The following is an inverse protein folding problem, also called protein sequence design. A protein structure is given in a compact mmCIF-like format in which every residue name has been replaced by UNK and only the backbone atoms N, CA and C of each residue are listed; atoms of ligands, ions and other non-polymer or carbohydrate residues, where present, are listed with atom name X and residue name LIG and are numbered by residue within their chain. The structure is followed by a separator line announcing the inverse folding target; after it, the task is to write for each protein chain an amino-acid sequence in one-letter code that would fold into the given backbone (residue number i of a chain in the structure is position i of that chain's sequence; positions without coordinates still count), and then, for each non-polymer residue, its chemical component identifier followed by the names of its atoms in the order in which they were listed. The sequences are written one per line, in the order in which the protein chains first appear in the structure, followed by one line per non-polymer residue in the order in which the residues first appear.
data_IF_011942346566
#
_entry.id   IF_011942346566
#
_cell.length_a   1.000
_cell.length_b   1.000
_cell.length_c   1.000
_cell.angle_alpha   90.00
_cell.angle_beta   90.00
_cell.angle_gamma   90.00
#
_symmetry.space_group_name_H-M   'P 1'
#
loop_
_entity.id
_entity.type
_entity.pdbx_description
1 polymer ?
#
# COMPACT_ATOMS: atom_id res chain seq x y z
N UNK A 1 20.45 16.77 -13.52
CA UNK A 1 21.55 16.70 -12.55
C UNK A 1 21.26 15.88 -12.00
N UNK A 2 22.71 15.41 -11.78
CA UNK A 2 23.81 14.31 -10.55
C UNK A 2 24.29 14.89 -9.79
N UNK A 3 24.20 14.59 -8.49
CA UNK A 3 24.73 15.51 -7.56
C UNK A 3 25.04 17.27 -7.89
N UNK A 4 24.00 18.09 -8.45
CA UNK A 4 24.13 19.53 -8.37
C UNK A 4 25.22 20.05 -9.74
N UNK A 5 25.43 19.12 -10.28
CA UNK A 5 26.42 19.31 -11.64
C UNK A 5 25.68 19.00 -12.88
N UNK A 6 25.54 20.20 -13.71
CA UNK A 6 24.91 19.91 -15.13
C UNK A 6 25.21 18.88 -15.76
N UNK A 7 25.03 18.24 -16.72
CA UNK A 7 25.37 17.38 -17.28
C UNK A 7 24.98 17.21 -18.76
N UNK A 8 25.63 17.15 -19.85
CA UNK A 8 25.39 17.29 -21.24
C UNK A 8 25.00 15.98 -21.64
N UNK A 9 23.55 15.59 -21.50
CA UNK A 9 23.05 14.33 -22.11
C UNK A 9 22.65 14.52 -23.57
N UNK A 10 22.91 13.93 -24.05
CA UNK A 10 22.61 13.57 -25.51
C UNK A 10 21.61 13.18 -25.92
N UNK A 11 20.71 12.17 -25.18
CA UNK A 11 19.75 11.04 -24.87
C UNK A 11 18.72 11.54 -23.55
N UNK A 12 17.62 11.51 -24.22
CA UNK A 12 16.49 11.54 -23.50
C UNK A 12 16.21 12.76 -23.04
N UNK A 13 15.14 13.02 -21.71
CA UNK A 13 14.61 14.44 -21.49
C UNK A 13 14.91 14.57 -19.95
N UNK A 14 14.83 15.52 -19.14
CA UNK A 14 14.84 15.45 -17.50
C UNK A 14 14.24 14.68 -16.80
N UNK A 15 14.41 13.59 -16.03
CA UNK A 15 13.76 13.00 -14.95
C UNK A 15 12.77 14.35 -14.54
N UNK A 16 11.45 14.22 -14.18
CA UNK A 16 10.67 15.01 -13.28
C UNK A 16 10.34 16.56 -14.28
N UNK A 17 10.55 16.20 -15.53
CA UNK A 17 9.93 17.05 -16.88
C UNK A 17 8.70 17.80 -16.64
N UNK A 18 7.86 18.40 -16.69
CA UNK A 18 6.60 18.91 -16.73
C UNK A 18 6.17 18.21 -18.44
N UNK A 19 7.04 18.63 -19.19
CA UNK A 19 7.05 17.99 -20.32
C UNK A 19 7.02 16.39 -21.21
N UNK A 20 7.79 15.75 -20.23
CA UNK A 20 7.93 14.57 -20.09
C UNK A 20 6.73 13.42 -20.37
N UNK A 21 5.86 13.47 -19.82
CA UNK A 21 5.12 12.11 -20.05
C UNK A 21 3.78 12.92 -21.29
N UNK A 22 4.17 14.10 -21.39
CA UNK A 22 2.96 14.63 -22.80
C UNK A 22 4.49 13.63 -24.24
N UNK A 23 5.46 14.05 -23.69
CA UNK A 23 6.20 13.63 -25.17
C UNK A 23 6.38 11.93 -25.00
N UNK A 24 6.30 11.29 -23.91
CA UNK A 24 6.29 9.91 -23.98
C UNK A 24 5.32 9.56 -24.54
N UNK A 25 4.02 9.81 -24.21
CA UNK A 25 2.73 9.87 -24.65
C UNK A 25 2.57 9.79 -26.29
N UNK A 26 2.81 11.16 -26.77
CA UNK A 26 3.29 11.37 -28.16
C UNK A 26 4.26 10.01 -29.16
N UNK A 27 5.32 9.93 -28.48
CA UNK A 27 5.99 9.10 -28.73
C UNK A 27 5.94 7.59 -28.66
N UNK A 28 4.86 6.85 -27.61
CA UNK A 28 4.18 5.56 -27.75
C UNK A 28 3.40 5.69 -28.13
N UNK A 29 2.21 6.46 -28.89
CA UNK A 29 1.07 6.49 -29.51
C UNK A 29 1.14 5.86 -30.88
N UNK A 30 2.25 5.53 -31.64
CA UNK A 30 2.47 4.75 -32.68
C UNK A 30 2.81 3.08 -32.30
N UNK A 31 2.90 3.29 -30.90
CA UNK A 31 3.22 1.54 -30.52
C UNK A 31 1.70 1.16 -29.90
N UNK A 32 0.64 2.32 -29.50
CA UNK A 32 -0.54 2.18 -29.68
C UNK A 32 -1.68 1.54 -30.78
N UNK A 33 -1.33 2.29 -31.25
CA UNK A 33 -1.34 1.96 -33.20
C UNK A 33 -1.35 0.99 -33.62
N UNK A 34 -0.17 0.23 -33.35
CA UNK A 34 0.43 -0.79 -34.22
C UNK A 34 -0.25 -2.33 -33.79
N UNK A 35 -0.48 -1.69 -31.98
CA UNK A 35 -1.08 -2.93 -31.13
C UNK A 35 -2.36 -3.05 -31.80
N UNK A 36 -3.13 -2.18 -32.17
CA UNK A 36 -4.61 -1.80 -32.41
C UNK A 36 -4.56 -2.42 -33.56
N UNK A 37 -3.74 -2.28 -34.95
CA UNK A 37 -3.92 -2.61 -36.06
C UNK A 37 -3.89 -4.19 -35.68
N UNK A 38 -2.81 -4.63 -34.93
CA UNK A 38 -2.93 -6.30 -34.57
C UNK A 38 -3.83 -6.73 -34.50
N UNK A 39 -4.79 -6.31 -33.60
CA UNK A 39 -5.65 -6.52 -32.58
C UNK A 39 -5.81 -6.84 -31.00
N UNK A 40 -4.51 -6.44 -30.78
CA UNK A 40 -4.09 -6.60 -29.60
C UNK A 40 -4.69 -5.96 -28.61
N UNK A 41 -5.71 -6.50 -27.42
CA UNK A 41 -5.67 -5.68 -26.51
C UNK A 41 -4.82 -5.86 -25.26
N UNK A 42 -5.20 -4.47 -25.13
CA UNK A 42 -3.84 -3.83 -24.13
C UNK A 42 -4.34 -2.49 -23.27
N UNK A 43 -3.43 -2.12 -22.02
CA UNK A 43 -3.31 -1.20 -21.88
C UNK A 43 -1.90 -0.71 -20.72
N UNK A 44 -2.11 0.60 -21.62
CA UNK A 44 -0.87 1.33 -21.23
C UNK A 44 -0.77 2.15 -19.97
N UNK A 45 -0.43 2.71 -19.32
CA UNK A 45 0.05 4.20 -18.30
C UNK A 45 1.30 4.64 -18.38
N UNK A 46 1.73 5.33 -18.78
CA UNK A 46 3.05 6.31 -19.85
C UNK A 46 3.98 5.37 -20.25
N UNK A 47 4.90 4.45 -19.64
CA UNK A 47 5.69 3.44 -20.19
C UNK A 47 5.42 1.72 -19.29
N UNK A 48 4.40 1.82 -18.53
CA UNK A 48 4.16 1.06 -17.89
C UNK A 48 2.72 0.14 -19.07
N UNK A 49 3.04 -0.76 -19.73
CA UNK A 49 2.20 -1.50 -20.26
C UNK A 49 1.75 -2.78 -19.91
N UNK A 50 0.51 -3.35 -20.32
CA UNK A 50 0.09 -5.16 -20.39
C UNK A 50 -0.60 -5.01 -21.42
N UNK A 51 -0.41 -5.92 -22.43
CA UNK A 51 -0.58 -6.84 -23.49
C UNK A 51 -1.75 -8.09 -23.13
N UNK A 52 -2.81 -8.34 -23.33
CA UNK A 52 -3.38 -9.29 -22.95
C UNK A 52 -3.72 -10.22 -24.22
N UNK A 53 -3.69 -11.52 -24.00
CA UNK A 53 -2.90 -12.84 -24.87
C UNK A 53 -4.20 -13.66 -24.20
N UNK A 54 -4.34 -14.78 -25.42
CA UNK A 54 -5.50 -16.01 -24.77
C UNK A 54 -4.47 -17.30 -24.34
N UNK A 55 -2.76 -17.23 -24.43
CA UNK A 55 -2.24 -18.02 -24.47
C UNK A 55 -0.68 -17.88 -24.30
N UNK A 56 0.14 -18.88 -23.24
CA UNK A 56 1.70 -18.44 -23.41
C UNK A 56 2.26 -18.10 -24.49
N UNK A 57 2.16 -19.35 -25.39
CA UNK A 57 2.51 -19.32 -26.99
C UNK A 57 2.84 -17.89 -28.09
N UNK A 58 0.90 -17.40 -27.75
CA UNK A 58 0.70 -15.70 -28.47
C UNK A 58 1.50 -14.96 -27.88
N UNK A 59 1.07 -15.21 -26.56
CA UNK A 59 2.16 -13.78 -25.41
C UNK A 59 3.89 -14.15 -26.03
N UNK A 60 4.31 -15.28 -25.89
CA UNK A 60 5.71 -14.85 -26.36
C UNK A 60 5.47 -14.45 -27.75
N UNK A 61 5.28 -15.20 -28.79
CA UNK A 61 5.03 -14.43 -30.12
C UNK A 61 5.45 -12.74 -30.04
N UNK A 62 3.86 -12.53 -29.46
CA UNK A 62 3.88 -10.91 -29.55
C UNK A 62 4.70 -10.76 -29.18
N UNK A 63 5.30 -10.79 -27.63
CA UNK A 63 6.98 -9.96 -27.34
C UNK A 63 7.95 -10.42 -28.59
N UNK A 64 8.44 -11.16 -29.30
CA UNK A 64 9.01 -11.24 -30.28
C UNK A 64 8.97 -10.25 -31.21
N UNK A 65 7.36 -10.03 -31.41
CA UNK A 65 7.47 -8.75 -32.53
C UNK A 65 7.25 -7.51 -32.21
N UNK A 66 7.02 -6.93 -30.81
CA UNK A 66 6.63 -5.93 -30.33
C UNK A 66 8.00 -4.87 -30.19
N UNK A 67 8.68 -5.91 -29.35
CA UNK A 67 10.15 -5.05 -28.91
C UNK A 67 10.95 -5.21 -30.15
N UNK A 68 11.04 -5.67 -31.03
CA UNK A 68 11.88 -5.09 -32.27
C UNK A 68 11.18 -3.97 -32.67
N UNK A 69 10.09 -3.67 -32.82
CA UNK A 69 9.26 -2.71 -33.13
C UNK A 69 9.49 -1.33 -32.32
N UNK A 70 9.74 -1.57 -30.79
CA UNK A 70 9.91 -0.37 -29.98
C UNK A 70 11.64 -0.17 -30.31
N UNK A 71 12.81 -1.08 -30.54
CA UNK A 71 13.62 -0.78 -30.38
C UNK A 71 14.49 -0.22 -31.54
N UNK A 72 13.77 -0.63 -32.94
CA UNK A 72 13.86 -0.43 -34.34
C UNK A 72 13.29 0.64 -35.34
N UNK A 73 11.76 0.75 -34.56
CA UNK A 73 10.85 1.62 -34.96
C UNK A 73 10.71 3.10 -34.26
N UNK A 74 10.64 3.02 -32.84
CA UNK A 74 11.32 3.96 -31.96
C UNK A 74 12.34 4.23 -31.51
N UNK A 75 13.10 3.84 -31.88
CA UNK A 75 14.63 3.86 -31.42
C UNK A 75 14.13 4.02 -29.29
N UNK A 76 13.56 3.15 -28.86
CA UNK A 76 13.39 2.76 -27.46
C UNK A 76 13.92 2.16 -27.00
N UNK A 77 14.31 1.87 -25.48
CA UNK A 77 15.22 0.54 -25.22
C UNK A 77 14.39 -0.06 -24.23
N UNK A 78 14.05 -1.05 -24.40
CA UNK A 78 12.93 -2.23 -23.77
C UNK A 78 13.94 -2.43 -22.15
N UNK A 79 13.85 -2.34 -21.42
CA UNK A 79 13.71 -3.19 -20.34
C UNK A 79 13.18 -4.80 -19.74
N UNK A 80 14.07 -5.01 -20.32
CA UNK A 80 14.10 -6.65 -20.45
C UNK A 80 13.90 -7.73 -19.28
N UNK A 81 14.65 -6.77 -17.97
CA UNK A 81 14.57 -7.42 -16.46
C UNK A 81 12.99 -6.85 -16.19
N UNK A 82 12.31 -6.20 -16.44
CA UNK A 82 10.92 -6.00 -16.18
C UNK A 82 9.83 -6.78 -16.71
N UNK A 83 9.95 -6.62 -18.01
CA UNK A 83 9.41 -7.38 -19.29
C UNK A 83 8.98 -8.99 -18.98
N UNK A 84 8.13 -9.60 -18.84
CA UNK A 84 7.92 -10.62 -18.34
C UNK A 84 6.31 -11.39 -19.04
N UNK A 85 6.48 -12.21 -19.69
CA UNK A 85 5.77 -13.33 -20.30
C UNK A 85 4.72 -14.30 -18.88
N UNK A 86 3.48 -13.55 -18.23
CA UNK A 86 3.32 -14.76 -16.95
C UNK A 86 1.73 -14.43 -17.17
N UNK A 87 1.24 -15.57 -16.32
CA UNK A 87 -0.49 -15.73 -15.57
C UNK A 87 -0.78 -14.19 -15.28
N UNK A 88 -2.11 -14.15 -15.73
CA UNK A 88 -2.64 -13.17 -15.23
C UNK A 88 -2.66 -12.50 -13.57
N UNK A 89 -2.78 -13.65 -13.02
CA UNK A 89 -2.55 -13.51 -11.62
C UNK A 89 -1.64 -13.67 -11.20
N UNK A 90 -0.03 -13.86 -11.29
CA UNK A 90 1.14 -13.55 -11.06
C UNK A 90 1.71 -11.75 -11.52
N UNK A 91 1.15 -10.82 -12.42
CA UNK A 91 1.31 -9.40 -13.07
C UNK A 91 0.93 -8.75 -11.53
N UNK A 92 1.80 -7.82 -11.59
CA UNK A 92 2.05 -6.77 -11.42
C UNK A 92 2.03 -5.26 -12.29
N UNK A 93 0.38 -4.71 -12.10
CA UNK A 93 0.52 -3.23 -12.70
C UNK A 93 0.12 -2.04 -12.17
N UNK A 94 0.24 -1.09 -11.85
CA UNK A 94 0.23 -0.25 -10.92
C UNK A 94 -0.07 -0.22 -9.36
N UNK A 95 0.73 -1.14 -8.82
CA UNK A 95 0.76 -1.69 -7.83
C UNK A 95 -0.37 -2.28 -7.34
N UNK A 96 -1.62 -2.75 -8.34
CA UNK A 96 -2.21 -4.03 -8.52
C UNK A 96 -2.09 -5.29 -8.76
N UNK A 97 -2.51 -6.24 -8.24
CA UNK A 97 -2.49 -7.76 -9.12
C UNK A 97 -4.07 -7.58 -9.32
N UNK A 98 -4.31 -9.46 -10.14
CA UNK A 98 -5.19 -9.63 -10.43
C UNK A 98 -5.10 -11.03 -9.46
N UNK A 99 -6.45 -11.38 -9.13
CA UNK A 99 -7.00 -13.09 -9.38
C UNK A 99 -8.39 -13.47 -9.90
N UNK A 100 -8.80 -14.66 -9.46
CA UNK A 100 -9.57 -15.45 -10.82
C UNK A 100 -10.97 -14.80 -9.11
N UNK A 101 -12.27 -14.79 -9.84
CA UNK A 101 -13.10 -14.31 -8.87
C UNK A 101 -14.41 -14.99 -9.59
N UNK A 102 -15.32 -15.09 -8.99
CA UNK A 102 -16.76 -15.94 -9.70
C UNK A 102 -17.12 -15.07 -10.51
N UNK A 103 -16.79 -14.25 -10.98
CA UNK A 103 -17.50 -13.56 -12.57
C UNK A 103 -16.14 -12.97 -13.43
N UNK A 104 -15.31 -13.71 -13.43
CA UNK A 104 -13.96 -13.41 -13.92
C UNK A 104 -12.80 -12.83 -13.45
N UNK A 105 -12.02 -12.39 -13.73
CA UNK A 105 -10.56 -11.57 -13.09
C UNK A 105 -11.33 -10.15 -12.40
N UNK A 106 -10.90 -10.20 -10.89
CA UNK A 106 -10.55 -9.14 -10.18
C UNK A 106 -9.88 -8.45 -9.28
N UNK A 107 -9.73 -6.95 -9.65
CA UNK A 107 -8.98 -6.59 -9.05
C UNK A 107 -8.20 -6.71 -7.31
N UNK A 108 -6.86 -7.03 -7.34
CA UNK A 108 -6.33 -6.86 -5.84
C UNK A 108 -5.40 -6.17 -5.57
N UNK A 109 -5.14 -5.63 -4.56
CA UNK A 109 -3.79 -5.08 -3.97
C UNK A 109 -2.68 -6.45 -4.28
N UNK A 110 -1.33 -6.20 -4.60
CA UNK A 110 -0.38 -6.71 -4.85
C UNK A 110 0.28 -6.79 -3.09
N UNK A 111 0.89 -8.01 -3.53
CA UNK A 111 1.48 -8.37 -1.90
C UNK A 111 2.85 -7.76 -1.81
N UNK A 112 3.65 -7.28 -3.08
CA UNK A 112 4.61 -6.18 -2.44
C UNK A 112 3.98 -4.50 -1.77
N UNK A 113 3.03 -4.00 -2.63
CA UNK A 113 2.06 -2.77 -2.01
C UNK A 113 1.70 -3.49 -0.44
N UNK A 114 1.15 -4.14 -0.03
CA UNK A 114 0.84 -4.49 1.58
C UNK A 114 2.13 -4.66 2.10
N UNK A 115 3.21 -5.11 1.74
CA UNK A 115 4.72 -5.10 2.66
C UNK A 115 4.70 -3.64 2.51
N UNK A 116 4.91 -2.76 1.64
CA UNK A 116 5.07 -1.65 1.64
C UNK A 116 4.18 -0.33 2.90
N UNK A 117 2.26 -1.42 2.40
CA UNK A 117 1.41 -0.63 3.27
C UNK A 117 1.77 -1.09 5.44
N UNK A 118 2.49 -2.30 5.34
CA UNK A 118 2.86 -2.68 6.81
C UNK A 118 4.11 -2.22 7.00
N UNK A 119 5.16 -1.62 6.32
CA UNK A 119 6.31 -1.72 6.83
C UNK A 119 5.73 0.34 7.18
N UNK A 120 5.38 0.96 6.43
CA UNK A 120 4.97 2.69 6.82
C UNK A 120 3.78 2.60 7.87
N UNK A 121 3.02 1.49 7.87
CA UNK A 121 2.43 1.49 9.80
C UNK A 121 3.05 1.30 10.90
N UNK A 122 4.31 0.26 10.59
CA UNK A 122 5.23 0.51 11.54
C UNK A 122 6.04 1.40 11.98
N UNK A 123 6.33 2.51 11.14
CA UNK A 123 7.11 3.06 11.14
C UNK A 123 6.36 4.47 11.66
N UNK A 124 5.08 4.67 11.49
CA UNK A 124 3.92 5.77 12.04
C UNK A 124 3.68 5.10 13.50
N UNK A 125 3.61 4.14 13.64
CA UNK A 125 3.90 3.38 14.54
C UNK A 125 4.80 2.84 15.86
N UNK A 126 6.01 3.45 15.38
CA UNK A 126 6.74 3.37 16.69
C UNK A 126 6.90 4.59 17.51
N UNK A 127 7.32 4.08 18.94
CA UNK A 127 7.68 5.11 19.93
C UNK A 127 8.30 6.04 19.73
N UNK A 128 9.23 6.17 18.91
CA UNK A 128 10.27 6.99 18.16
C UNK A 128 9.75 8.22 17.55
N UNK A 129 8.54 7.63 16.78
CA UNK A 129 8.38 8.53 15.85
C UNK A 129 6.82 10.10 16.84
N UNK A 130 6.67 8.95 17.64
CA UNK A 130 4.96 9.49 18.56
C UNK A 130 5.94 10.45 19.81
N UNK A 131 5.80 11.52 18.73
CA UNK A 131 5.85 12.91 20.27
C UNK A 131 4.44 13.29 20.32
N UNK A 132 3.75 13.83 19.85
CA UNK A 132 2.79 14.20 19.92
C UNK A 132 1.70 13.13 19.66
N UNK A 133 0.51 13.02 20.15
CA UNK A 133 -0.98 12.73 19.60
C UNK A 133 -1.84 12.82 18.75
N UNK A 134 -2.10 14.10 18.80
CA UNK A 134 -3.42 14.63 17.72
C UNK A 134 -1.85 14.37 16.06
N UNK A 135 -0.88 15.17 15.89
CA UNK A 135 -0.11 15.07 14.87
C UNK A 135 0.09 13.45 14.35
N UNK A 136 0.22 12.32 15.62
CA UNK A 136 0.27 11.12 15.59
C UNK A 136 -0.97 10.29 14.89
N UNK A 137 -2.28 11.19 15.39
CA UNK A 137 -3.14 10.46 14.74
C UNK A 137 -3.85 11.43 13.11
N UNK A 138 -3.34 12.20 12.64
CA UNK A 138 -3.36 12.91 11.62
C UNK A 138 -2.65 12.21 10.66
N UNK A 139 -1.39 11.81 11.04
CA UNK A 139 -0.34 11.16 10.15
C UNK A 139 -0.86 10.05 9.79
N UNK A 140 -1.68 9.33 10.93
CA UNK A 140 -2.05 7.81 10.80
C UNK A 140 -3.70 7.96 9.58
N UNK A 141 -4.24 8.94 9.74
CA UNK A 141 -5.61 9.18 9.13
C UNK A 141 -5.46 9.65 7.64
N UNK A 142 -4.26 10.67 7.14
CA UNK A 142 -3.52 10.96 6.24
C UNK A 142 -3.15 9.93 5.39
N UNK A 143 -2.65 9.38 5.98
CA UNK A 143 -1.93 7.71 5.32
C UNK A 143 -3.03 6.30 4.97
N UNK A 144 -3.89 6.44 5.76
CA UNK A 144 -4.74 4.95 5.40
C UNK A 144 -6.20 6.03 4.68
N UNK A 145 -6.41 7.25 4.61
CA UNK A 145 -7.28 7.74 3.94
C UNK A 145 -6.49 7.67 2.02
N UNK A 146 -5.93 8.45 1.89
CA UNK A 146 -4.75 8.26 0.74
C UNK A 146 -4.38 6.68 0.38
N UNK A 147 -4.45 6.00 1.28
CA UNK A 147 -4.36 4.42 0.53
C UNK A 147 -5.27 3.99 0.12
N UNK A 148 -6.34 3.57 1.08
CA UNK A 148 -7.96 3.49 0.57
C UNK A 148 -8.30 3.99 -0.65
N UNK A 149 -7.97 5.77 -0.79
CA UNK A 149 -8.72 6.02 -1.70
C UNK A 149 -7.59 5.80 -3.28
N UNK A 150 -6.49 5.50 -3.45
CA UNK A 150 -5.93 4.69 -4.08
C UNK A 150 -6.24 3.37 -4.28
N UNK A 151 -6.95 2.34 -3.64
CA UNK A 151 -6.96 0.98 -3.72
C UNK A 151 -8.47 0.57 -3.70
N UNK A 152 -9.17 1.64 -3.95
CA UNK A 152 -10.27 1.53 -3.72
C UNK A 152 -11.35 0.45 -4.56
N UNK A 153 -11.04 0.18 -5.70
CA UNK A 153 -10.74 -0.66 -6.72
C UNK A 153 -10.77 -1.91 -6.38
N UNK A 154 -9.95 -2.41 -5.69
CA UNK A 154 -9.62 -3.68 -5.58
C UNK A 154 -10.53 -4.22 -4.40
N UNK A 155 -10.91 -5.47 -4.45
CA UNK A 155 -11.90 -6.37 -3.36
C UNK A 155 -10.76 -6.39 -2.11
N UNK A 156 -10.50 -5.56 -1.19
CA UNK A 156 -10.07 -6.21 0.28
C UNK A 156 -11.31 -6.23 1.51
N UNK A 157 -11.73 -6.19 1.60
CA UNK A 157 -12.84 -6.58 2.80
C UNK A 157 -12.01 -7.27 3.49
N UNK A 158 -11.55 -8.33 3.70
CA UNK A 158 -11.68 -9.33 4.96
C UNK A 158 -9.83 -8.89 5.37
N UNK A 159 -9.27 -8.85 4.15
CA UNK A 159 -7.89 -8.67 4.04
C UNK A 159 -7.37 -7.09 5.37
N UNK A 160 -8.59 -6.39 5.22
CA UNK A 160 -8.11 -4.64 5.82
C UNK A 160 -9.24 -4.85 7.39
N UNK A 161 -9.96 -6.19 7.64
CA UNK A 161 -10.23 -5.58 8.77
C UNK A 161 -8.97 -6.97 10.18
N UNK A 162 -8.09 -7.83 9.19
CA UNK A 162 -7.03 -7.98 9.50
C UNK A 162 -6.18 -7.26 10.21
N UNK A 163 -5.86 -6.17 8.62
CA UNK A 163 -4.72 -5.23 9.17
C UNK A 163 -5.22 -4.46 9.99
N UNK A 164 -6.45 -3.84 10.05
CA UNK A 164 -7.07 -3.15 11.71
C UNK A 164 -7.15 -3.34 12.73
N UNK A 165 -7.17 -5.30 13.00
CA UNK A 165 -6.90 -5.92 14.37
C UNK A 165 -5.18 -5.77 14.75
N UNK A 166 -4.64 -5.89 13.38
CA UNK A 166 -3.29 -5.61 13.95
C UNK A 166 -2.69 -4.12 14.21
N UNK A 167 -3.15 -3.80 13.23
CA UNK A 167 -2.78 -2.05 13.86
C UNK A 167 -3.51 -1.34 14.98
N UNK A 168 -4.21 -1.62 15.50
CA UNK A 168 -4.92 -1.36 16.98
C UNK A 168 -3.72 -2.21 17.86
N UNK A 169 -3.66 -3.21 17.63
CA UNK A 169 -2.65 -3.89 18.99
C UNK A 169 -0.88 -2.98 18.36
N UNK A 170 -0.80 -2.74 17.44
CA UNK A 170 0.46 -1.28 17.42
C UNK A 170 -0.47 -0.25 18.46
N UNK A 171 -1.07 0.20 17.86
CA UNK A 171 -1.71 1.64 18.66
C UNK A 171 -1.59 0.96 20.22
N UNK A 172 -2.12 -0.02 20.79
CA UNK A 172 -2.13 -0.35 22.24
C UNK A 172 -0.60 -0.38 22.53
N UNK A 173 0.12 -1.23 21.70
CA UNK A 173 1.02 -1.43 21.98
C UNK A 173 2.03 0.34 22.40
N UNK A 174 1.92 1.15 21.82
CA UNK A 174 2.86 2.26 21.69
C UNK A 174 2.38 3.05 23.04
N UNK A 175 0.65 3.22 23.49
CA UNK A 175 0.10 3.76 24.59
C UNK A 175 0.79 2.89 26.27
N UNK A 176 0.82 1.54 25.94
CA UNK A 176 1.63 0.67 26.49
C UNK A 176 3.53 1.14 27.10
N UNK A 177 4.12 1.17 25.52
CA UNK A 177 5.61 1.69 25.69
C UNK A 177 5.72 3.12 26.45
N UNK A 178 4.84 4.45 26.18
CA UNK A 178 4.40 5.27 26.54
C UNK A 178 4.66 5.50 28.10
N UNK A 179 3.49 4.67 28.54
CA UNK A 179 3.43 4.57 30.35
C UNK A 179 4.80 3.88 30.92
N UNK A 180 5.78 4.72 31.14
CA UNK A 180 7.19 3.96 31.26
C UNK A 180 7.06 2.71 32.77
N UNK A 181 6.57 3.81 33.82
CA UNK A 181 6.66 3.09 35.18
C UNK A 181 5.48 2.90 35.41
N UNK A 182 5.19 1.48 36.05
CA UNK A 182 4.14 0.64 37.02
C UNK A 182 2.91 1.89 37.52
N UNK A 183 3.22 2.44 38.18
CA UNK A 183 2.33 3.69 39.16
C UNK A 183 1.28 4.24 38.11
N UNK A 184 2.43 5.09 36.47
CA UNK A 184 1.70 5.45 35.44
C UNK A 184 0.84 4.51 34.91
N UNK A 185 1.43 3.09 34.52
CA UNK A 185 0.33 2.19 33.99
C UNK A 185 -1.32 2.27 34.66
N UNK A 186 -0.59 1.41 35.96
CA UNK A 186 -1.59 1.66 36.88
C UNK A 186 -3.20 2.15 36.89
N UNK A 187 -2.16 3.65 37.31
CA UNK A 187 -3.57 5.12 37.36
C UNK A 187 -3.86 5.26 36.05
N UNK A 188 -3.26 4.88 34.77
CA UNK A 188 -3.98 5.12 33.70
C UNK A 188 -4.99 4.09 33.31
N UNK A 189 -4.78 2.68 33.32
CA UNK A 189 -5.66 1.66 33.47
C UNK A 189 -7.32 2.06 34.42
N UNK A 190 -6.59 2.51 35.03
CA UNK A 190 -7.74 2.87 36.40
C UNK A 190 -8.61 4.00 35.84
N UNK A 191 -7.73 5.09 35.40
CA UNK A 191 -8.95 6.14 34.20
C UNK A 191 -9.31 5.35 33.30
N UNK A 192 -9.00 4.67 32.54
CA UNK A 192 -9.72 3.78 31.19
C UNK A 192 -10.72 2.80 31.82
N UNK A 193 -11.42 2.80 32.90
CA UNK A 193 -12.30 2.00 33.53
C UNK A 193 -11.91 0.52 33.90
N UNK A 194 -10.56 0.20 34.03
CA UNK A 194 -10.02 -0.61 34.47
C UNK A 194 -10.23 -1.12 35.85
N UNK A 195 -10.51 -2.69 36.69
CA UNK A 195 -10.88 -2.58 37.91
C UNK A 195 -9.10 -2.58 38.33
N UNK A 196 -9.60 -1.97 40.13
CA UNK A 196 -8.07 -1.78 40.82
C UNK A 196 -7.12 -3.46 40.64
N UNK A 197 -7.74 -4.58 40.92
CA UNK A 197 -7.12 -5.30 40.58
C UNK A 197 -6.43 -6.31 39.47
N UNK A 198 -7.22 -5.92 38.14
CA UNK A 198 -7.03 -6.13 36.75
C UNK A 198 -5.73 -5.01 36.70
N UNK A 199 -6.18 -4.01 36.85
CA UNK A 199 -5.44 -2.82 36.54
C UNK A 199 -3.53 -3.15 37.15
N UNK A 200 -3.45 -3.45 39.04
CA UNK A 200 -2.75 -3.94 39.35
C UNK A 200 -2.15 -5.45 38.62
N UNK A 201 -2.28 -6.37 38.63
CA UNK A 201 -2.09 -7.50 37.41
C UNK A 201 -1.12 -6.99 36.07
N UNK A 202 -2.26 -6.43 35.83
CA UNK A 202 -1.16 -5.90 34.21
C UNK A 202 -0.26 -4.88 34.39
N UNK A 203 -0.63 -3.84 34.80
CA UNK A 203 0.78 -2.71 35.87
C UNK A 203 2.16 -3.22 35.72
N UNK A 204 2.08 -4.49 36.67
CA UNK A 204 3.33 -5.40 37.16
C UNK A 204 3.65 -6.29 36.66
N UNK A 205 3.27 -6.30 35.00
CA UNK A 205 3.66 -7.60 34.31
C UNK A 205 4.73 -6.78 33.75
N UNK A 206 5.66 -8.37 33.53
CA UNK A 206 6.79 -8.29 32.76
C UNK A 206 7.31 -8.86 31.45
N UNK A 207 5.84 -9.26 30.79
CA UNK A 207 5.33 -9.48 29.79
C UNK A 207 5.85 -8.93 28.49
N UNK A 208 6.59 -8.79 27.37
CA UNK A 208 7.09 -8.33 26.09
C UNK A 208 6.08 -7.32 25.76
N UNK A 209 6.13 -6.18 25.59
CA UNK A 209 5.10 -4.74 24.70
C UNK A 209 3.80 -5.50 24.10
N UNK A 210 4.43 -6.62 23.24
CA UNK A 210 3.58 -6.57 22.30
C UNK A 210 2.74 -8.31 22.36
N UNK A 211 3.46 -9.06 23.39
CA UNK A 211 2.47 -9.50 24.66
C UNK A 211 1.18 -8.95 24.97
N UNK A 212 1.41 -8.03 25.95
CA UNK A 212 0.59 -7.10 26.54
C UNK A 212 -0.40 -6.25 25.26
N UNK A 213 0.07 -5.69 24.68
CA UNK A 213 -0.93 -5.27 23.57
C UNK A 213 -2.04 -5.94 23.08
N UNK A 214 -2.00 -7.43 23.21
CA UNK A 214 -3.00 -8.69 22.83
C UNK A 214 -3.96 -9.16 24.25
N UNK A 215 -3.50 -8.42 25.30
CA UNK A 215 -3.89 -8.86 26.60
C UNK A 215 -5.64 -8.33 26.52
N UNK A 216 -6.48 -8.98 27.22
CA UNK A 216 -7.50 -9.27 27.31
C UNK A 216 -8.19 -7.78 27.77
N UNK A 217 -7.05 -7.05 28.97
CA UNK A 217 -7.84 -6.12 29.74
C UNK A 217 -7.51 -4.64 29.22
N UNK A 218 -6.50 -5.19 28.05
CA UNK A 218 -5.28 -4.04 27.52
C UNK A 218 -6.79 -4.00 26.05
N UNK A 219 -7.26 -5.19 25.78
CA UNK A 219 -8.21 -4.70 24.82
C UNK A 219 -9.57 -3.99 25.22
N UNK A 220 -10.15 -4.49 26.32
CA UNK A 220 -11.22 -3.65 27.02
C UNK A 220 -10.63 -2.31 27.48
N UNK A 221 -9.39 -1.88 28.34
CA UNK A 221 -8.78 -0.60 27.95
C UNK A 221 -9.24 0.04 26.82
N UNK A 222 -8.60 0.08 25.80
CA UNK A 222 -8.47 0.67 24.50
C UNK A 222 -9.63 -0.44 23.46
N UNK A 223 -11.37 -0.34 23.91
CA UNK A 223 -11.70 -1.01 22.62
C UNK A 223 -11.88 0.14 21.00
N UNK A 224 -12.46 -0.61 20.53
CA UNK A 224 -12.51 -0.37 18.73
C UNK A 224 -13.61 0.98 18.84
N UNK A 225 -14.43 1.20 19.61
CA UNK A 225 -15.05 2.49 19.33
C UNK A 225 -14.34 3.30 20.25
N UNK A 226 -13.87 3.06 21.18
CA UNK A 226 -13.01 4.30 21.96
C UNK A 226 -11.50 4.99 21.11
N UNK A 227 -10.80 3.69 20.50
CA UNK A 227 -9.81 4.64 19.54
C UNK A 227 -10.47 5.55 18.48
N UNK A 228 -12.05 5.24 17.53
CA UNK A 228 -11.98 5.77 16.76
C UNK A 228 -12.96 6.73 17.48
N UNK A 229 -13.69 7.05 18.57
CA UNK A 229 -14.02 8.34 19.29
C UNK A 229 -12.61 8.90 19.62
N UNK A 230 -11.08 8.47 19.99
CA UNK A 230 -10.36 9.29 19.85
C UNK A 230 -9.20 9.73 18.62
N UNK A 231 -10.46 9.52 17.79
CA UNK A 231 -9.67 10.02 16.18
C UNK A 231 -9.07 8.92 15.49
N UNK A 232 -8.59 7.61 16.42
CA UNK A 232 -8.28 7.31 15.07
C UNK A 232 -8.89 6.50 13.70
N UNK A 233 -8.34 6.85 12.53
CA UNK A 233 -9.13 6.31 11.28
C UNK A 233 -8.57 4.84 10.74
N UNK A 234 -9.10 3.76 10.48
CA UNK A 234 -9.11 2.34 10.72
C UNK A 234 -9.37 2.39 8.57
N UNK A 235 -8.71 1.28 8.18
CA UNK A 235 -8.48 1.09 6.79
C UNK A 235 -9.82 0.36 6.18
N UNK A 236 -10.07 -0.36 6.96
CA UNK A 236 -11.99 -1.13 6.86
C UNK A 236 -12.87 -0.15 7.42
N UNK A 237 -13.22 0.40 8.36
CA UNK A 237 -13.82 1.55 8.20
C UNK A 237 -14.39 2.87 7.16
N UNK A 238 -12.87 3.00 6.94
CA UNK A 238 -12.58 4.02 5.71
C UNK A 238 -13.73 3.35 4.53
N UNK A 239 -13.03 1.99 4.23
CA UNK A 239 -12.96 1.62 2.82
C UNK A 239 -14.54 1.17 2.13
N UNK A 240 -15.21 0.58 3.84
CA UNK A 240 -16.78 0.31 3.67
C UNK A 240 -17.38 1.83 3.08
N UNK A 241 -17.22 2.87 4.02
CA UNK A 241 -17.60 4.32 3.42
C UNK A 241 -17.44 5.44 2.06
N UNK A 242 -16.29 4.41 1.80
CA UNK A 242 -15.87 4.98 0.62
C UNK A 242 -16.29 3.97 -0.82
N UNK A 243 -16.83 3.09 -0.66
CA UNK A 243 -17.17 2.29 -1.73
C UNK A 243 -18.95 1.94 -1.35
N UNK A 244 -19.59 2.25 -0.56
CA UNK A 244 -21.19 2.52 -0.23
C UNK A 244 -21.51 4.23 -0.62
N UNK A 245 -20.26 5.54 -0.69
CA UNK A 245 -20.63 6.41 -1.55
C UNK A 245 -20.24 6.36 -2.85
#
# INVERSE_FOLDING_TARGET
MRCGRFEDTEVGVPQGGPLSPLCANIMLNKLDHELERRGHSFVRYTDDMVIFCGSKASAEQTLEHIVPFIEKKLFLKVNREKTVVAYAGKIKFLSYGFCKGKKGFALRVHAKSKAKMKARVRELTSRRTVNDYEEWKTDLKRFVVGWVNYYKLADMGSNLQSIDEWMRRRIRMVFWKKWKRVRTRWRNLLKLGISNANAGILANSRKGYWRIASSPILKTAFPNRRLEKAGFQFFYSYYRKSVAA
#
